data_IF_571701503232
#
_entry.id   IF_571701503232
#
_cell.length_a   1.000
_cell.length_b   1.000
_cell.length_c   1.000
_cell.angle_alpha   90.00
_cell.angle_beta   90.00
_cell.angle_gamma   90.00
#
_symmetry.space_group_name_H-M   'P 1'
#
loop_
_entity.id
_entity.type
_entity.pdbx_description
1 polymer ?
#
# COMPACT_ATOMS: atom_id res chain seq x y z
N UNK A 1 7.52 5.01 -23.06
CA UNK A 1 7.25 4.85 -21.59
C UNK A 1 5.85 5.69 -20.98
N UNK A 2 4.81 4.71 -21.21
CA UNK A 2 3.60 4.85 -20.75
C UNK A 2 3.10 4.05 -19.09
N UNK A 3 2.64 5.45 -18.61
CA UNK A 3 1.63 4.82 -17.38
C UNK A 3 0.53 5.84 -17.04
N UNK A 4 -0.13 4.76 -16.09
CA UNK A 4 -1.24 6.49 -15.37
C UNK A 4 -1.52 6.43 -13.83
N UNK A 5 -0.68 7.73 -13.83
CA UNK A 5 -1.24 8.25 -12.12
C UNK A 5 -2.76 8.18 -11.93
N UNK A 6 -2.67 7.64 -10.65
CA UNK A 6 -4.43 7.98 -9.89
C UNK A 6 -4.30 8.39 -8.13
N UNK A 7 -5.01 9.11 -8.31
CA UNK A 7 -5.21 9.22 -6.71
C UNK A 7 -6.69 9.98 -6.75
N UNK A 8 -7.37 9.65 -5.17
CA UNK A 8 -8.78 9.31 -4.91
C UNK A 8 -8.92 10.21 -3.50
N UNK A 9 -9.86 10.75 -3.25
CA UNK A 9 -10.67 11.46 -2.06
C UNK A 9 -11.71 10.55 -1.56
N UNK A 10 -11.92 10.14 -0.02
CA UNK A 10 -12.75 9.69 0.38
C UNK A 10 -13.56 10.56 1.23
N UNK A 11 -14.95 10.24 1.32
CA UNK A 11 -15.95 11.02 2.11
C UNK A 11 -15.72 10.86 3.56
N UNK A 12 -15.33 9.54 4.17
CA UNK A 12 -15.06 9.58 5.41
C UNK A 12 -14.30 7.95 5.64
N UNK A 13 -14.07 7.41 6.92
CA UNK A 13 -12.95 6.78 6.89
C UNK A 13 -13.33 5.03 5.83
N UNK A 14 -14.58 5.14 5.42
CA UNK A 14 -14.65 3.76 4.63
C UNK A 14 -13.91 4.15 3.17
N UNK A 15 -13.00 3.34 2.80
CA UNK A 15 -12.58 3.55 1.62
C UNK A 15 -12.83 3.49 0.73
N UNK A 16 -14.40 2.68 0.44
CA UNK A 16 -15.31 2.25 -0.32
C UNK A 16 -15.97 3.87 -0.50
N UNK A 17 -15.91 5.13 0.11
CA UNK A 17 -16.68 6.57 0.15
C UNK A 17 -16.02 7.33 -0.99
N UNK A 18 -15.69 6.72 -2.18
CA UNK A 18 -14.90 8.07 -2.71
C UNK A 18 -15.56 9.37 -3.55
N UNK A 19 -15.64 10.55 -3.00
CA UNK A 19 -15.88 11.20 -3.53
C UNK A 19 -15.55 12.50 -4.43
N UNK A 20 -14.05 12.09 -5.05
CA UNK A 20 -12.89 12.60 -6.00
C UNK A 20 -12.42 11.42 -6.65
N UNK A 21 -12.02 11.83 -7.95
CA UNK A 21 -11.04 10.99 -9.08
C UNK A 21 -9.95 11.61 -9.66
N UNK A 22 -9.19 11.75 -9.83
CA UNK A 22 -8.15 12.18 -10.50
C UNK A 22 -6.77 10.93 -11.23
N UNK A 23 -7.06 11.15 -12.12
CA UNK A 23 -5.98 10.35 -13.25
C UNK A 23 -5.08 11.22 -13.92
N UNK A 24 -3.84 10.84 -14.00
CA UNK A 24 -2.91 11.82 -14.99
C UNK A 24 -2.49 10.61 -15.84
N UNK A 25 -2.80 10.96 -17.31
CA UNK A 25 -1.62 9.67 -18.16
C UNK A 25 -0.08 10.05 -18.16
N UNK A 26 0.79 9.37 -18.42
CA UNK A 26 2.24 10.05 -18.74
C UNK A 26 2.49 9.14 -20.09
N UNK A 27 3.29 10.08 -20.72
CA UNK A 27 3.84 9.53 -21.89
C UNK A 27 4.69 10.46 -22.69
N UNK A 28 6.28 9.81 -22.75
CA UNK A 28 7.57 10.16 -22.41
C UNK A 28 8.02 10.73 -21.77
N UNK A 29 7.80 10.38 -20.61
CA UNK A 29 8.16 11.09 -19.18
C UNK A 29 7.26 12.46 -18.52
N UNK A 30 6.13 12.85 -19.50
CA UNK A 30 5.55 14.21 -19.13
C UNK A 30 4.15 13.92 -19.19
N UNK A 31 3.32 14.76 -18.39
CA UNK A 31 1.58 14.62 -18.33
C UNK A 31 1.24 14.66 -19.41
N UNK A 32 0.48 13.77 -20.22
CA UNK A 32 -0.43 13.70 -21.36
C UNK A 32 -1.90 13.90 -21.45
N UNK A 33 -2.68 13.52 -20.36
CA UNK A 33 -4.15 13.57 -20.60
C UNK A 33 -4.04 13.74 -19.04
N UNK A 34 -5.55 14.23 -18.49
CA UNK A 34 -5.86 14.28 -16.80
C UNK A 34 -7.32 14.11 -17.60
N UNK A 35 -7.20 12.98 -16.58
CA UNK A 35 -9.35 12.96 -16.14
C UNK A 35 -9.46 13.59 -14.82
N UNK A 36 -10.92 13.67 -14.23
CA UNK A 36 -10.99 13.95 -13.12
C UNK A 36 -12.18 13.93 -13.11
N UNK A 37 -13.15 13.59 -11.70
CA UNK A 37 -14.31 13.45 -11.88
C UNK A 37 -14.27 13.53 -10.16
N UNK A 38 -15.76 14.62 -9.82
CA UNK A 38 -16.38 14.19 -8.46
C UNK A 38 -17.11 13.29 -8.60
N UNK A 39 -17.77 12.40 -7.53
CA UNK A 39 -18.32 11.30 -7.37
C UNK A 39 -19.37 11.65 -6.17
N UNK A 40 -20.78 11.04 -6.27
CA UNK A 40 -21.44 11.17 -4.95
C UNK A 40 -21.37 9.61 -4.55
N UNK A 41 -20.47 9.65 -3.44
CA UNK A 41 -20.56 8.56 -2.59
C UNK A 41 -21.43 7.65 -2.07
N UNK A 42 -22.85 8.14 -1.96
CA UNK A 42 -23.65 7.59 -1.23
C UNK A 42 -23.58 7.11 0.42
N UNK A 43 -22.86 8.21 0.77
CA UNK A 43 -22.59 8.54 1.91
C UNK A 43 -22.02 9.50 3.03
N UNK A 44 -22.27 9.37 3.62
CA UNK A 44 -21.89 10.87 5.04
C UNK A 44 -20.47 11.35 4.81
N UNK A 45 -20.80 12.08 5.26
CA UNK A 45 -19.13 13.24 4.96
C UNK A 45 -18.94 13.47 6.60
N UNK A 46 -17.52 12.67 6.26
CA UNK A 46 -16.68 13.40 7.94
C UNK A 46 -15.91 14.66 7.70
N UNK A 47 -16.28 15.47 8.91
CA UNK A 47 -15.83 16.86 8.95
C UNK A 47 -14.29 16.96 8.69
N UNK A 48 -13.79 15.93 9.44
CA UNK A 48 -11.95 15.24 9.51
C UNK A 48 -11.46 15.31 7.41
N UNK A 49 -12.78 14.72 7.14
CA UNK A 49 -12.15 14.29 5.37
C UNK A 49 -12.61 16.00 4.79
N UNK A 50 -14.14 16.10 4.67
CA UNK A 50 -13.85 17.61 4.23
C UNK A 50 -12.62 18.70 4.76
N UNK A 51 -12.18 18.97 5.94
CA UNK A 51 -11.66 19.79 5.82
C UNK A 51 -9.99 19.25 5.39
N UNK A 52 -9.66 18.33 5.01
CA UNK A 52 -8.36 17.85 4.34
C UNK A 52 -8.45 18.28 2.72
N UNK A 53 -9.68 18.12 2.13
CA UNK A 53 -10.17 18.10 0.44
C UNK A 53 -10.82 19.16 0.11
N UNK A 54 -11.40 19.92 1.20
CA UNK A 54 -12.77 20.68 0.54
C UNK A 54 -14.19 20.14 0.31
N UNK A 55 -14.42 19.14 -0.12
CA UNK A 55 -15.46 18.29 -0.73
C UNK A 55 -16.42 17.85 0.44
N UNK A 56 -17.49 18.55 0.26
CA UNK A 56 -18.65 18.08 1.18
C UNK A 56 -19.58 17.69 0.20
N UNK A 57 -20.95 17.29 0.87
CA UNK A 57 -21.98 16.55 0.67
C UNK A 57 -22.86 17.61 -0.43
N UNK A 58 -22.80 18.73 -0.30
CA UNK A 58 -23.70 19.60 -1.40
C UNK A 58 -22.82 19.73 -2.54
N UNK A 59 -21.55 19.62 -2.71
CA UNK A 59 -20.79 19.48 -4.05
C UNK A 59 -21.08 18.06 -4.97
N UNK A 60 -20.94 17.24 -4.37
CA UNK A 60 -21.16 16.05 -5.06
C UNK A 60 -22.76 15.35 -4.83
N UNK A 61 -23.47 15.78 -4.18
CA UNK A 61 -24.95 15.42 -4.59
C UNK A 61 -25.48 15.52 -6.00
N UNK A 62 -24.75 16.17 -6.81
CA UNK A 62 -25.86 16.11 -8.29
C UNK A 62 -24.87 15.30 -8.97
N UNK A 63 -23.57 14.99 -8.60
CA UNK A 63 -22.85 14.47 -9.30
C UNK A 63 -23.08 12.59 -9.30
N UNK A 64 -22.40 11.74 -10.35
CA UNK A 64 -22.84 10.26 -10.66
C UNK A 64 -22.09 9.66 -9.74
N UNK A 65 -22.74 8.38 -9.05
CA UNK A 65 -22.28 7.31 -8.43
C UNK A 65 -21.09 6.72 -9.30
N UNK A 66 -20.62 6.52 -8.21
CA UNK A 66 -18.92 5.42 -8.41
C UNK A 66 -19.44 4.53 -9.59
N UNK A 67 -20.11 3.80 -9.96
CA UNK A 67 -20.51 3.04 -11.04
C UNK A 67 -20.42 3.67 -12.22
N UNK A 68 -20.97 4.74 -12.54
CA UNK A 68 -20.93 5.45 -13.77
C UNK A 68 -19.52 6.26 -14.21
N UNK A 69 -19.36 6.74 -12.59
CA UNK A 69 -17.68 6.97 -12.35
C UNK A 69 -16.43 6.01 -13.09
N UNK A 70 -16.84 4.57 -12.93
CA UNK A 70 -16.08 3.64 -13.47
C UNK A 70 -15.99 3.34 -14.98
N UNK A 71 -17.41 3.66 -15.19
CA UNK A 71 -17.17 3.56 -17.02
C UNK A 71 -16.22 4.08 -17.81
N UNK A 72 -16.16 5.54 -17.55
CA UNK A 72 -15.03 6.13 -17.87
C UNK A 72 -13.35 5.63 -17.35
N UNK A 73 -13.44 5.24 -15.92
CA UNK A 73 -11.83 4.86 -15.56
C UNK A 73 -11.36 3.68 -16.25
N UNK A 74 -12.29 2.84 -16.29
CA UNK A 74 -11.87 1.12 -16.38
C UNK A 74 -11.14 1.42 -17.92
N UNK A 75 -11.46 2.18 -19.12
CA UNK A 75 -10.76 2.15 -20.30
C UNK A 75 -9.22 2.71 -20.30
N UNK A 76 -9.45 3.80 -18.62
CA UNK A 76 -7.81 4.42 -18.66
C UNK A 76 -6.84 3.56 -18.05
N UNK A 77 -7.48 2.29 -17.16
CA UNK A 77 -6.57 1.87 -15.81
C UNK A 77 -5.87 0.15 -16.43
N UNK A 78 -7.11 0.07 -17.49
CA UNK A 78 -7.07 -1.75 -17.73
C UNK A 78 -5.90 -1.60 -18.80
N UNK A 79 -5.23 -2.61 -18.39
CA UNK A 79 -4.36 -3.25 -18.65
C UNK A 79 -2.73 -2.63 -19.11
N UNK A 80 -2.70 -1.90 -17.98
CA UNK A 80 -1.76 -0.24 -17.90
C UNK A 80 -1.28 -0.83 -16.16
N UNK A 81 -0.09 0.25 -16.22
CA UNK A 81 0.68 0.05 -15.11
C UNK A 81 0.33 1.34 -14.45
N UNK A 82 -0.43 1.14 -13.22
CA UNK A 82 -1.28 2.10 -12.36
C UNK A 82 -0.40 2.22 -11.19
N UNK A 83 0.06 3.97 -10.76
CA UNK A 83 0.38 4.57 -10.08
C UNK A 83 -0.33 5.07 -8.99
N UNK A 84 -0.27 4.84 -7.79
CA UNK A 84 -0.48 6.14 -6.92
C UNK A 84 0.58 5.88 -5.85
N UNK A 85 0.57 6.85 -4.76
CA UNK A 85 1.24 7.20 -3.91
C UNK A 85 0.63 7.00 -2.32
N UNK A 86 1.61 5.67 -2.28
CA UNK A 86 0.79 4.57 -0.86
C UNK A 86 -0.07 3.28 -1.72
N UNK A 87 -1.17 2.56 -0.82
CA UNK A 87 -1.69 1.79 -1.22
C UNK A 87 -3.38 2.16 -0.87
N UNK A 88 -3.28 3.21 -0.65
CA UNK A 88 -5.15 4.02 -0.17
C UNK A 88 -5.46 3.74 -1.55
N UNK A 89 -5.10 4.54 -2.53
CA UNK A 89 -6.05 4.79 -3.91
C UNK A 89 -6.65 2.99 -4.36
N UNK A 90 -5.34 2.20 -4.53
CA UNK A 90 -5.91 0.89 -4.81
C UNK A 90 -7.08 0.36 -3.74
N UNK A 91 -6.97 0.38 -2.41
CA UNK A 91 -7.55 -0.03 -1.61
C UNK A 91 -9.12 0.41 -1.30
N UNK A 92 -9.20 1.52 -1.48
CA UNK A 92 -10.50 2.55 -2.17
C UNK A 92 -11.01 2.07 -3.53
N UNK A 93 -10.62 1.85 -4.70
CA UNK A 93 -11.27 1.71 -5.81
C UNK A 93 -11.83 0.08 -5.73
N UNK A 94 -10.53 -0.55 -5.02
CA UNK A 94 -11.34 -2.23 -4.79
C UNK A 94 -12.32 -2.20 -4.12
N UNK A 95 -12.03 -1.93 -2.79
CA UNK A 95 -13.46 -1.55 -1.61
C UNK A 95 -15.21 -0.73 -2.97
N UNK A 96 -14.71 0.39 -3.16
CA UNK A 96 -15.97 0.99 -3.59
C UNK A 96 -16.74 -0.04 -5.27
N UNK A 97 -15.68 -1.15 -6.24
CA UNK A 97 -15.68 -2.06 -6.41
C UNK A 97 -16.38 -3.05 -6.16
N UNK A 98 -16.51 -3.20 -4.87
CA UNK A 98 -16.73 -5.22 -4.06
C UNK A 98 -18.22 -3.88 -4.01
N UNK A 99 -18.31 -2.89 -3.10
CA UNK A 99 -19.64 -2.27 -2.60
C UNK A 99 -20.81 -2.22 -3.62
N UNK A 100 -19.99 -1.76 -4.87
CA UNK A 100 -21.37 -1.51 -6.11
C UNK A 100 -20.88 -3.12 -6.91
N UNK A 101 -20.48 -4.15 -6.64
CA UNK A 101 -20.23 -5.29 -7.22
C UNK A 101 -20.15 -5.32 -8.85
N UNK A 102 -18.68 -4.70 -8.86
CA UNK A 102 -18.23 -4.04 -9.97
C UNK A 102 -17.01 -4.77 -10.75
N UNK A 103 -16.88 -5.65 -11.62
CA UNK A 103 -15.62 -6.44 -12.14
C UNK A 103 -14.51 -4.99 -11.46
N UNK A 104 -13.23 -6.15 -10.78
CA UNK A 104 -12.40 -5.60 -10.38
C UNK A 104 -10.99 -5.07 -11.61
N UNK A 105 -10.59 -3.97 -11.74
CA UNK A 105 -9.82 -3.35 -12.23
C UNK A 105 -8.58 -4.48 -12.81
N UNK A 106 -8.44 -4.35 -14.28
CA UNK A 106 -7.21 -5.33 -14.14
C UNK A 106 -5.69 -4.35 -14.57
N UNK A 107 -5.18 -4.20 -14.22
CA UNK A 107 -3.98 -3.70 -14.13
C UNK A 107 -2.87 -3.87 -13.40
N UNK A 108 -1.72 -3.19 -13.30
CA UNK A 108 -0.23 -3.74 -12.82
C UNK A 108 -0.02 -2.27 -11.63
N UNK A 109 -0.51 -2.51 -10.44
CA UNK A 109 -0.13 -1.18 -9.55
C UNK A 109 1.07 -1.10 -9.04
N UNK A 110 1.46 0.28 -9.01
CA UNK A 110 3.21 0.37 -8.71
C UNK A 110 2.48 1.55 -7.45
N UNK A 111 3.33 1.12 -6.53
CA UNK A 111 3.03 2.21 -5.56
C UNK A 111 4.81 3.05 -5.13
N UNK A 112 4.32 4.34 -5.18
CA UNK A 112 5.30 5.51 -5.28
C UNK A 112 6.13 5.74 -4.27
N UNK A 113 5.60 5.71 -3.45
CA UNK A 113 5.98 5.63 -1.86
C UNK A 113 7.08 4.42 -1.60
N UNK A 114 6.99 3.75 -1.75
CA UNK A 114 7.91 2.59 -2.18
C UNK A 114 9.06 2.62 -3.20
N UNK A 115 8.94 3.04 -4.07
CA UNK A 115 10.23 3.88 -4.95
C UNK A 115 10.78 4.44 -4.46
N UNK A 116 10.32 5.53 -4.23
CA UNK A 116 10.70 6.61 -3.30
C UNK A 116 11.64 6.20 -2.16
N UNK A 117 11.43 5.27 -1.32
CA UNK A 117 11.83 4.52 -0.40
C UNK A 117 13.48 3.47 -0.67
N UNK A 118 13.25 3.04 -1.91
CA UNK A 118 14.53 2.46 -2.55
C UNK A 118 15.15 3.33 -2.78
N UNK A 119 14.61 4.53 -3.99
CA UNK A 119 15.54 5.48 -4.57
C UNK A 119 16.05 5.97 -3.59
N UNK A 120 16.24 6.83 -2.89
CA UNK A 120 16.60 7.79 -1.74
C UNK A 120 16.47 7.35 -0.12
N UNK A 121 17.59 7.21 0.20
CA UNK A 121 17.95 6.77 1.37
C UNK A 121 17.47 7.93 3.09
N UNK A 122 17.12 8.97 2.57
CA UNK A 122 16.70 9.59 3.29
C UNK A 122 15.18 9.59 3.50
N UNK A 123 14.44 9.24 2.58
CA UNK A 123 12.95 8.24 2.32
C UNK A 123 12.48 7.18 3.26
N UNK A 124 13.70 6.41 3.23
CA UNK A 124 14.04 4.58 3.81
C UNK A 124 12.87 4.27 4.55
N UNK A 125 12.90 5.41 6.11
CA UNK A 125 12.12 4.83 7.16
C UNK A 125 11.02 6.12 6.97
N UNK A 126 11.04 7.07 7.19
CA UNK A 126 10.10 8.29 7.19
C UNK A 126 9.73 9.48 6.01
N UNK A 127 9.13 10.21 6.28
CA UNK A 127 9.09 11.43 5.58
C UNK A 127 8.71 11.24 4.15
N UNK A 128 8.31 9.53 4.20
CA UNK A 128 7.68 9.43 2.44
C UNK A 128 6.43 9.95 2.03
N UNK A 129 5.73 11.02 2.56
CA UNK A 129 4.55 11.71 2.58
C UNK A 129 4.62 12.18 1.13
N UNK A 130 3.62 11.86 0.36
CA UNK A 130 3.50 12.54 -0.85
C UNK A 130 3.67 14.25 -1.28
N UNK A 131 3.49 14.86 -0.08
CA UNK A 131 4.19 16.54 -0.20
C UNK A 131 5.16 16.64 0.41
N UNK A 132 5.70 15.81 1.36
CA UNK A 132 7.28 16.03 1.68
C UNK A 132 8.43 15.59 0.12
N UNK A 133 7.98 14.78 0.07
CA UNK A 133 8.68 14.03 -1.29
C UNK A 133 8.31 14.95 -2.68
N UNK A 134 7.51 15.26 -2.79
CA UNK A 134 7.40 16.34 -4.11
C UNK A 134 8.25 17.50 -3.46
N UNK A 135 8.12 18.64 -2.58
CA UNK A 135 8.28 19.50 -1.93
C UNK A 135 10.51 19.00 -2.51
N UNK A 136 10.84 18.11 -1.40
CA UNK A 136 12.36 17.65 -1.93
C UNK A 136 12.45 18.03 -3.83
N UNK A 137 11.49 16.92 -4.51
CA UNK A 137 11.78 16.90 -5.50
C UNK A 137 11.37 18.52 -6.62
N UNK A 138 11.34 19.33 -5.80
CA UNK A 138 10.83 20.91 -6.66
C UNK A 138 9.40 20.79 -7.31
N UNK A 139 8.70 19.81 -6.74
CA UNK A 139 7.18 19.42 -7.56
C UNK A 139 6.26 20.32 -6.49
N UNK A 140 5.48 21.46 -7.84
CA UNK A 140 4.91 22.21 -6.98
C UNK A 140 3.19 21.59 -7.32
N UNK A 141 2.32 21.69 -6.20
CA UNK A 141 0.97 21.02 -6.45
C UNK A 141 -0.31 21.59 -5.50
N UNK A 142 -1.06 21.18 -6.05
CA UNK A 142 -2.23 21.75 -4.99
C UNK A 142 -2.90 20.76 -4.53
N UNK A 143 -2.31 20.02 -2.91
CA UNK A 143 -2.51 19.07 -2.44
C UNK A 143 -3.87 18.98 -2.21
N UNK A 144 -4.40 17.48 -1.79
CA UNK A 144 -5.67 17.29 -1.98
C UNK A 144 -6.79 17.43 -2.75
N UNK A 145 -6.22 17.41 -4.12
CA UNK A 145 -6.76 17.45 -5.41
C UNK A 145 -6.26 16.66 -5.79
N UNK A 146 -7.66 15.73 -6.25
CA UNK A 146 -6.82 14.13 -6.72
C UNK A 146 -6.49 14.29 -7.55
N UNK A 147 -6.08 15.06 -8.73
CA UNK A 147 -5.76 14.80 -10.34
C UNK A 147 -4.16 15.62 -10.16
N UNK A 148 -4.44 16.37 -9.01
CA UNK A 148 -2.88 17.44 -8.75
C UNK A 148 -2.01 16.41 -8.21
N UNK A 149 -2.33 15.23 -7.29
CA UNK A 149 -1.87 14.40 -6.65
C UNK A 149 -1.30 13.02 -7.29
N UNK A 150 -2.24 12.85 -8.23
CA UNK A 150 -2.03 11.94 -9.16
C UNK A 150 -0.59 12.37 -10.13
N UNK A 151 -0.89 13.92 -10.19
CA UNK A 151 0.14 14.03 -11.34
C UNK A 151 1.48 14.07 -10.63
N UNK A 152 1.81 15.02 -9.34
CA UNK A 152 2.82 14.90 -8.24
C UNK A 152 3.19 13.47 -8.13
N UNK A 153 2.30 12.09 -7.94
CA UNK A 153 2.95 11.12 -7.28
C UNK A 153 3.81 10.27 -9.09
N UNK A 154 2.82 11.07 -10.26
CA UNK A 154 3.81 10.28 -11.53
C UNK A 154 4.99 11.40 -11.78
N UNK A 155 5.17 12.55 -11.50
CA UNK A 155 6.16 13.69 -11.92
C UNK A 155 7.52 12.31 -10.74
N UNK A 156 7.06 12.74 -9.27
CA UNK A 156 8.06 12.16 -8.31
C UNK A 156 8.80 10.73 -9.12
N UNK A 157 7.91 9.85 -9.98
CA UNK A 157 8.24 8.56 -10.50
C UNK A 157 9.07 8.91 -11.79
N UNK A 158 8.94 9.79 -12.47
CA UNK A 158 9.70 10.36 -13.14
C UNK A 158 10.54 10.04 -12.99
N UNK A 159 10.85 11.06 -12.08
CA UNK A 159 12.34 11.38 -11.44
C UNK A 159 12.96 10.21 -10.82
N UNK A 160 12.59 9.49 -9.88
CA UNK A 160 13.36 8.20 -9.77
C UNK A 160 13.87 7.23 -10.54
N UNK A 161 13.01 7.49 -11.79
CA UNK A 161 13.64 6.62 -13.06
C UNK A 161 14.53 7.13 -13.55
N UNK A 162 14.74 8.47 -14.01
CA UNK A 162 15.85 9.03 -14.26
C UNK A 162 17.24 9.45 -13.67
N UNK A 163 16.94 9.22 -12.35
CA UNK A 163 18.11 8.97 -11.45
C UNK A 163 18.49 7.53 -11.18
N UNK A 164 17.43 6.23 -11.54
CA UNK A 164 18.35 5.12 -11.60
C UNK A 164 17.99 4.06 -12.41
N UNK A 165 18.06 4.62 -13.80
CA UNK A 165 18.04 3.89 -15.12
C UNK A 165 16.80 2.76 -15.57
N UNK A 166 16.18 2.58 -14.10
CA UNK A 166 15.00 1.84 -14.61
C UNK A 166 14.29 2.14 -14.94
N UNK A 167 13.44 0.99 -15.91
CA UNK A 167 11.75 1.67 -16.54
C UNK A 167 10.62 1.40 -15.14
N UNK A 168 9.49 1.61 -15.79
CA UNK A 168 8.48 1.55 -14.59
C UNK A 168 8.36 -0.05 -14.89
N UNK A 169 8.10 -0.36 -15.75
CA UNK A 169 7.96 -2.18 -16.15
C UNK A 169 8.68 -2.18 -15.21
N UNK A 170 10.37 -2.36 -15.16
CA UNK A 170 11.20 -2.77 -13.84
C UNK A 170 10.83 -2.37 -12.47
N UNK A 171 10.35 -1.22 -12.19
CA UNK A 171 9.57 -1.03 -10.66
C UNK A 171 9.01 -2.12 -10.90
N UNK A 172 7.70 -1.74 -11.34
CA UNK A 172 6.40 -2.62 -11.15
C UNK A 172 6.64 -4.35 -11.05
N UNK A 173 7.73 -4.66 -11.36
CA UNK A 173 8.74 -6.13 -11.14
C UNK A 173 9.33 -6.15 -9.93
N UNK A 174 9.92 -5.09 -9.58
CA UNK A 174 11.27 -4.89 -8.16
C UNK A 174 10.03 -4.30 -7.08
N UNK A 175 9.10 -3.34 -6.74
CA UNK A 175 7.99 -3.22 -5.99
C UNK A 175 8.02 -4.43 -5.44
N UNK A 176 7.89 -4.69 -4.59
CA UNK A 176 7.93 -6.24 -3.54
C UNK A 176 6.19 -6.75 -3.78
N UNK A 177 6.16 -7.66 -4.87
CA UNK A 177 4.61 -8.29 -4.31
C UNK A 177 4.72 -8.76 -2.76
N UNK A 178 3.28 -8.90 -2.02
CA UNK A 178 3.32 -9.41 -0.48
C UNK A 178 4.18 -10.62 -0.10
N UNK A 179 5.15 -10.10 0.00
CA UNK A 179 5.61 -11.65 0.54
C UNK A 179 5.36 -12.39 1.25
N UNK A 180 4.43 -13.35 0.58
CA UNK A 180 3.37 -14.59 0.61
C UNK A 180 4.52 -16.23 0.54
N UNK A 181 4.48 -16.94 1.07
CA UNK A 181 5.17 -18.71 1.04
C UNK A 181 3.87 -19.98 1.34
N UNK A 182 4.53 -20.87 0.59
CA UNK A 182 3.57 -21.76 1.06
C UNK A 182 4.23 -22.61 1.80
N UNK A 183 3.76 -23.17 2.98
CA UNK A 183 5.31 -23.85 3.92
C UNK A 183 5.07 -25.46 3.31
N UNK A 184 6.23 -26.08 3.32
CA UNK A 184 6.78 -27.28 3.17
C UNK A 184 5.52 -28.41 4.63
N UNK A 185 4.91 -28.87 3.59
CA UNK A 185 3.61 -29.83 4.47
C UNK A 185 4.80 -30.97 5.35
N UNK A 186 5.60 -31.29 4.89
CA UNK A 186 6.52 -32.60 5.38
C UNK A 186 7.42 -31.81 6.60
N UNK A 187 7.22 -30.94 6.86
CA UNK A 187 8.70 -30.05 7.79
C UNK A 187 7.86 -29.81 9.09
N UNK A 188 8.80 -30.28 10.04
CA UNK A 188 8.50 -29.28 11.60
C UNK A 188 7.51 -28.32 11.97
N UNK A 189 7.56 -27.32 11.04
CA UNK A 189 6.64 -26.00 11.13
C UNK A 189 5.38 -26.48 10.45
N UNK A 190 5.23 -27.01 9.78
CA UNK A 190 3.98 -27.42 9.04
C UNK A 190 2.50 -26.99 10.07
N UNK A 191 1.83 -26.03 9.37
CA UNK A 191 0.67 -25.73 9.99
C UNK A 191 1.00 -24.73 11.44
N UNK A 192 2.11 -23.97 11.14
CA UNK A 192 2.44 -22.67 11.59
C UNK A 192 1.82 -22.14 10.17
N UNK A 193 1.42 -20.39 10.90
CA UNK A 193 1.56 -18.87 10.26
C UNK A 193 2.09 -18.19 10.69
N UNK A 194 3.50 -17.76 9.93
CA UNK A 194 4.39 -16.56 9.97
C UNK A 194 3.98 -15.63 9.57
N UNK A 195 3.86 -14.39 10.69
CA UNK A 195 4.20 -13.04 10.00
C UNK A 195 5.20 -12.33 10.55
N UNK A 196 6.27 -11.95 9.29
CA UNK A 196 7.20 -10.83 9.62
C UNK A 196 6.99 -9.28 10.08
N UNK A 197 7.60 -8.47 11.12
CA UNK A 197 7.38 -7.08 11.58
C UNK A 197 8.34 -6.54 11.71
N UNK A 198 8.78 -5.10 11.62
CA UNK A 198 10.27 -4.52 12.39
C UNK A 198 11.14 -5.01 11.41
N UNK A 199 12.64 -3.81 11.24
CA UNK A 199 13.38 -4.34 10.87
C UNK A 199 14.24 -5.65 10.79
N UNK A 200 14.25 -6.57 10.11
CA UNK A 200 15.14 -7.91 10.42
C UNK A 200 16.67 -7.70 9.65
N UNK A 201 17.39 -8.31 10.26
CA UNK A 201 18.56 -8.71 10.23
C UNK A 201 18.92 -9.07 8.71
N UNK A 202 18.14 -10.08 8.89
CA UNK A 202 18.54 -10.57 7.16
C UNK A 202 17.45 -9.98 6.45
N UNK A 203 17.43 -10.08 4.85
CA UNK A 203 16.62 -9.65 3.93
C UNK A 203 15.58 -10.67 4.12
N UNK A 204 14.01 -9.88 4.57
CA UNK A 204 12.55 -10.64 4.45
C UNK A 204 12.37 -11.75 3.70
N UNK A 205 12.72 -11.48 2.51
CA UNK A 205 12.54 -12.62 1.49
C UNK A 205 12.86 -13.89 2.12
N UNK A 206 14.11 -13.60 1.84
CA UNK A 206 15.11 -14.59 3.07
C UNK A 206 14.38 -15.02 4.67
N UNK A 207 14.54 -14.53 5.33
CA UNK A 207 13.55 -14.91 6.50
C UNK A 207 11.94 -15.35 6.41
N UNK A 208 11.29 -15.00 5.17
CA UNK A 208 10.21 -16.08 4.29
C UNK A 208 10.37 -17.16 3.89
N UNK A 209 11.56 -17.18 3.26
CA UNK A 209 12.09 -18.67 2.26
C UNK A 209 12.37 -19.23 3.30
N UNK A 210 13.23 -19.03 4.15
CA UNK A 210 13.64 -20.14 5.73
C UNK A 210 11.98 -20.64 6.63
N UNK A 211 11.39 -19.69 6.62
CA UNK A 211 10.22 -20.12 7.26
C UNK A 211 9.41 -20.78 6.37
N UNK A 212 9.46 -20.99 5.15
CA UNK A 212 8.71 -21.80 4.07
C UNK A 212 9.18 -23.12 3.91
N UNK A 213 10.27 -23.41 4.05
CA UNK A 213 11.14 -24.08 4.23
C UNK A 213 11.04 -25.22 5.25
N UNK A 214 10.99 -24.78 6.85
CA UNK A 214 10.59 -25.00 7.47
C UNK A 214 9.15 -25.53 8.02
N UNK A 215 8.48 -24.92 7.02
CA UNK A 215 7.30 -25.60 6.80
C UNK A 215 5.74 -24.39 7.21
N UNK A 216 6.49 -23.48 7.67
CA UNK A 216 5.55 -21.97 7.84
C UNK A 216 4.55 -21.76 6.79
N UNK A 217 4.01 -21.36 6.74
CA UNK A 217 3.10 -20.45 5.63
C UNK A 217 2.69 -18.96 6.15
N UNK A 218 3.34 -18.49 5.23
CA UNK A 218 3.91 -17.08 5.61
C UNK A 218 2.77 -16.08 4.93
N UNK A 219 2.54 -15.15 6.08
CA UNK A 219 1.84 -14.03 5.48
C UNK A 219 2.06 -12.73 5.82
N UNK A 220 1.36 -11.86 4.99
CA UNK A 220 1.76 -10.41 4.89
C UNK A 220 1.10 -9.72 6.02
N UNK A 221 -0.08 -10.20 6.61
CA UNK A 221 -0.82 -9.37 8.02
C UNK A 221 -0.95 -11.05 9.13
N UNK A 222 -1.41 -9.83 10.14
CA UNK A 222 -1.64 -10.73 11.64
C UNK A 222 -3.58 -10.84 11.11
N UNK A 223 -3.86 -12.27 11.04
CA UNK A 223 -5.15 -12.53 11.05
C UNK A 223 -5.38 -13.42 12.08
N UNK A 224 -6.17 -14.29 12.31
CA UNK A 224 -7.07 -15.15 13.32
C UNK A 224 -6.58 -16.22 12.91
N UNK A 225 -6.01 -16.62 11.75
CA UNK A 225 -5.20 -18.17 11.86
C UNK A 225 -3.30 -18.10 11.65
N UNK A 226 -3.00 -16.33 12.43
CA UNK A 226 -1.84 -16.46 12.41
C UNK A 226 -1.57 -16.86 13.70
N UNK A 227 -0.40 -18.10 13.92
CA UNK A 227 0.33 -18.43 15.33
C UNK A 227 1.47 -17.84 15.43
N UNK A 228 2.62 -17.33 14.62
CA UNK A 228 3.47 -16.64 14.70
C UNK A 228 3.86 -15.51 13.97
N UNK A 229 4.35 -14.51 14.78
CA UNK A 229 4.56 -13.16 14.76
C UNK A 229 6.18 -12.85 15.18
N UNK A 230 6.91 -12.73 14.06
CA UNK A 230 8.47 -12.52 14.57
C UNK A 230 8.63 -10.73 14.44
N UNK A 231 9.45 -10.18 14.85
CA UNK A 231 9.74 -8.80 15.45
C UNK A 231 11.32 -8.78 14.75
N UNK A 232 11.78 -7.45 14.60
CA UNK A 232 13.33 -7.45 14.29
C UNK A 232 13.80 -7.27 16.03
N UNK A 233 15.15 -8.33 16.41
CA UNK A 233 15.77 -7.66 17.86
C UNK A 233 15.95 -6.22 18.14
N UNK A 234 15.92 -5.57 17.41
CA UNK A 234 16.38 -4.22 17.58
C UNK A 234 15.26 -3.54 17.84
N UNK A 235 13.71 -3.93 16.99
CA UNK A 235 12.22 -3.50 17.78
C UNK A 235 12.17 -3.94 19.11
N UNK A 236 12.50 -4.91 19.13
CA UNK A 236 12.23 -5.89 20.47
C UNK A 236 12.62 -5.07 21.93
N UNK A 237 14.25 -4.74 21.44
CA UNK A 237 14.98 -4.18 22.64
C UNK A 237 14.59 -2.56 22.80
N UNK A 238 13.89 -1.43 22.14
CA UNK A 238 13.30 -0.25 21.65
C UNK A 238 11.60 -0.59 22.33
N UNK A 239 11.06 -1.43 22.55
CA UNK A 239 9.74 -1.48 22.80
C UNK A 239 9.72 -1.55 23.97
N UNK A 240 10.94 -1.58 24.92
CA UNK A 240 10.94 -0.91 26.76
C UNK A 240 9.95 0.38 26.54
N UNK A 241 9.70 1.20 25.47
CA UNK A 241 9.23 2.22 25.61
C UNK A 241 8.45 3.25 24.84
N UNK A 242 8.66 2.31 23.68
CA UNK A 242 7.97 3.44 22.61
C UNK A 242 7.23 2.84 21.30
N UNK A 243 6.50 2.99 20.46
CA UNK A 243 5.56 2.89 19.28
C UNK A 243 5.90 1.56 18.69
N UNK A 244 5.06 0.42 18.78
CA UNK A 244 5.05 -0.87 18.40
C UNK A 244 4.16 -0.46 17.24
N UNK A 245 4.81 -1.78 16.51
CA UNK A 245 3.91 -1.88 14.56
C UNK A 245 2.66 -2.09 14.68
N UNK A 246 1.67 -1.63 14.02
CA UNK A 246 0.31 -2.29 13.51
C UNK A 246 0.34 -3.47 13.56
N UNK A 247 1.28 -4.40 13.20
CA UNK A 247 0.87 -5.61 13.03
C UNK A 247 1.43 -5.96 14.60
N UNK A 248 2.33 -5.65 15.42
CA UNK A 248 2.35 -5.83 16.84
C UNK A 248 0.96 -5.83 18.02
N UNK A 249 0.63 -4.05 17.64
CA UNK A 249 -0.61 -4.16 18.43
C UNK A 249 -2.11 -5.68 17.96
N UNK A 250 -2.00 -5.16 16.78
CA UNK A 250 -3.28 -6.78 16.28
C UNK A 250 -2.95 -7.79 17.06
N UNK A 251 -1.67 -8.31 16.91
CA UNK A 251 -1.39 -9.49 17.27
C UNK A 251 -1.67 -9.71 19.60
N UNK A 252 -1.08 -8.20 19.71
CA UNK A 252 -1.85 -8.39 21.06
C UNK A 252 -3.10 -8.31 21.27
N UNK A 253 -3.68 -7.63 20.22
CA UNK A 253 -5.54 -7.61 20.48
C UNK A 253 -6.05 -8.96 20.31
N UNK A 254 -5.75 -9.49 19.29
CA UNK A 254 -5.73 -11.35 19.05
C UNK A 254 -5.43 -12.26 20.26
N UNK A 255 -4.46 -11.77 21.02
CA UNK A 255 -4.10 -12.78 22.47
C UNK A 255 -4.83 -12.36 23.54
N UNK A 256 -5.21 -11.08 23.46
CA UNK A 256 -6.31 -10.65 24.88
C UNK A 256 -7.57 -11.38 23.97
N UNK A 257 -7.81 -11.68 23.31
CA UNK A 257 -9.44 -11.99 22.97
C UNK A 257 -9.15 -13.92 22.88
N UNK A 258 -8.12 -14.35 23.34
CA UNK A 258 -7.55 -15.48 23.55
C UNK A 258 -7.33 -16.34 22.25
N UNK A 259 -6.41 -15.97 21.27
CA UNK A 259 -5.89 -16.33 20.49
C UNK A 259 -4.03 -17.06 20.57
N UNK A 260 -4.03 -17.88 20.69
CA UNK A 260 -2.56 -18.28 20.95
C UNK A 260 -1.45 -17.77 19.47
N UNK A 261 -1.15 -16.73 19.82
CA UNK A 261 0.14 -16.22 18.82
C UNK A 261 1.12 -15.98 19.94
N UNK A 262 1.99 -16.94 19.24
CA UNK A 262 3.53 -16.91 19.94
C UNK A 262 4.73 -15.31 19.15
N UNK A 263 4.94 -14.74 19.57
CA UNK A 263 5.45 -13.13 19.65
C UNK A 263 7.54 -13.82 19.44
N UNK A 264 7.98 -13.81 18.46
CA UNK A 264 9.24 -14.52 18.97
C UNK A 264 10.17 -12.88 18.49
N UNK A 265 11.47 -12.60 18.74
CA UNK A 265 12.57 -12.30 18.18
C UNK A 265 13.07 -13.27 16.86
N UNK A 266 13.48 -12.23 16.11
CA UNK A 266 15.03 -12.66 15.18
C UNK A 266 15.29 -13.80 15.17
N UNK A 267 16.35 -13.96 15.78
CA UNK A 267 17.41 -14.56 16.56
C UNK A 267 16.61 -15.78 17.03
N UNK A 268 15.73 -15.79 18.01
CA UNK A 268 14.87 -16.86 18.01
C UNK A 268 13.84 -17.42 16.88
N UNK A 269 13.72 -16.97 15.94
CA UNK A 269 12.93 -17.49 15.11
C UNK A 269 14.27 -18.11 14.09
N UNK A 270 15.54 -17.63 14.08
CA UNK A 270 16.58 -18.41 13.05
C UNK A 270 17.28 -19.40 13.85
N UNK A 271 17.16 -19.50 15.09
CA UNK A 271 17.34 -20.95 15.76
C UNK A 271 16.23 -22.03 15.87
N UNK A 272 14.85 -21.35 15.87
CA UNK A 272 13.83 -22.64 15.19
C UNK A 272 13.71 -22.76 14.00
N UNK A 273 14.08 -22.24 13.11
CA UNK A 273 14.13 -22.25 11.51
C UNK A 273 15.07 -23.52 11.13
N UNK A 274 16.59 -23.27 11.79
CA UNK A 274 17.55 -23.92 11.88
C UNK A 274 17.83 -25.18 12.83
N UNK A 275 16.73 -26.17 13.29
CA UNK A 275 16.78 -27.35 13.59
C UNK A 275 16.64 -28.24 12.21
N UNK A 276 17.45 -28.99 12.16
CA UNK A 276 17.23 -30.19 11.05
C UNK A 276 16.80 -31.63 11.83
#
# INVERSE_FOLDING_TARGET
MEFVAIDVETANADLASICQVGVVTFKDSKPSHTFQALVNPEDEFSHINVRIHGIDESRVRNCAAFPVAMESLRPLLNGKIVVSHTAFDRVSLARASEKYKLPAIECRWLDTARVVRHTWKQFAKSGYGLADVAEWCGIDFVHHQAHEDARAAGEILVRALAETGLSVEDWALRVPQPIRRTGNPERPLAGEAIVFTGALMIPRREAADLAASAGCEVATSVTKTTTLLVVGDQDLRRLAGQQRSSKHRKAESLIESGQQIRILGETDFIRMVDID
#
